data_IF_910689262692
#
_entry.id   IF_910689262692
#
_cell.length_a   1.000
_cell.length_b   1.000
_cell.length_c   1.000
_cell.angle_alpha   90.00
_cell.angle_beta   90.00
_cell.angle_gamma   90.00
#
_symmetry.space_group_name_H-M   'P 1'
#
loop_
_entity.id
_entity.type
_entity.pdbx_description
1 polymer ?
#
# COMPACT_ATOMS: atom_id res chain seq x y z
N UNK A 1 -23.53 -18.34 -27.43
CA UNK A 1 -22.93 -16.69 -26.53
C UNK A 1 -21.75 -17.53 -27.78
N UNK A 2 -22.07 -15.84 -28.16
CA UNK A 2 -20.78 -15.50 -29.13
C UNK A 2 -19.73 -14.90 -28.22
N UNK A 3 -18.14 -15.84 -28.69
CA UNK A 3 -16.68 -15.55 -27.77
C UNK A 3 -16.31 -14.60 -28.19
N UNK A 4 -16.17 -13.61 -27.91
CA UNK A 4 -15.44 -12.76 -27.96
C UNK A 4 -14.02 -12.42 -28.40
N UNK A 5 -13.90 -13.86 -28.08
CA UNK A 5 -12.25 -13.89 -28.30
C UNK A 5 -11.24 -13.70 -30.14
N UNK A 6 -12.46 -13.31 -30.92
CA UNK A 6 -12.64 -12.64 -32.39
C UNK A 6 -11.85 -10.90 -32.24
N UNK A 7 -12.16 -10.22 -31.19
CA UNK A 7 -11.96 -9.42 -31.11
C UNK A 7 -10.35 -8.68 -31.17
N UNK A 8 -10.12 -7.96 -32.03
CA UNK A 8 -8.85 -7.39 -32.08
C UNK A 8 -8.41 -7.44 -30.46
N UNK A 9 -7.00 -7.19 -30.02
CA UNK A 9 -6.55 -7.18 -28.91
C UNK A 9 -6.74 -5.71 -28.42
N UNK A 10 -6.91 -4.23 -29.27
CA UNK A 10 -6.73 -3.23 -28.98
C UNK A 10 -8.00 -2.54 -28.10
N UNK A 11 -8.73 -3.30 -29.20
CA UNK A 11 -10.80 -3.32 -28.31
C UNK A 11 -10.64 -4.01 -27.17
N UNK A 12 -9.99 -5.22 -27.15
CA UNK A 12 -9.77 -5.48 -25.35
C UNK A 12 -9.17 -4.91 -24.80
N UNK A 13 -8.07 -4.21 -25.11
CA UNK A 13 -7.64 -3.28 -24.06
C UNK A 13 -8.37 -1.98 -24.26
N UNK A 14 -9.09 -1.28 -24.99
CA UNK A 14 -10.39 -0.35 -24.29
C UNK A 14 -10.92 -0.83 -23.55
N UNK A 15 -11.51 -2.65 -23.89
CA UNK A 15 -12.52 -2.68 -23.01
C UNK A 15 -11.97 -2.77 -21.68
N UNK A 16 -10.92 -3.63 -21.74
CA UNK A 16 -10.19 -3.20 -20.20
C UNK A 16 -9.85 -2.19 -19.38
N UNK A 17 -9.81 -0.96 -20.51
CA UNK A 17 -9.61 0.73 -19.66
C UNK A 17 -10.64 0.63 -19.58
N UNK A 18 -11.91 0.39 -19.74
CA UNK A 18 -13.51 0.82 -18.79
C UNK A 18 -13.73 0.03 -17.56
N UNK A 19 -13.32 -0.84 -17.73
CA UNK A 19 -13.98 -2.02 -16.32
C UNK A 19 -13.71 -2.03 -14.98
N UNK A 20 -14.17 -1.65 -14.08
CA UNK A 20 -13.41 -1.62 -12.66
C UNK A 20 -12.93 -2.57 -12.32
N UNK A 21 -11.57 -2.36 -11.35
CA UNK A 21 -10.99 -3.81 -10.76
C UNK A 21 -11.42 -5.14 -10.57
N UNK A 22 -12.64 -5.17 -9.82
CA UNK A 22 -13.28 -6.22 -9.55
C UNK A 22 -14.25 -7.04 -10.79
N UNK A 23 -14.61 -5.99 -11.66
CA UNK A 23 -14.93 -6.81 -13.07
C UNK A 23 -13.58 -7.02 -13.77
N UNK A 24 -12.92 -6.56 -13.46
CA UNK A 24 -11.21 -7.12 -14.54
C UNK A 24 -10.80 -8.21 -14.09
N UNK A 25 -10.92 -8.60 -12.91
CA UNK A 25 -10.35 -9.78 -11.79
C UNK A 25 -11.46 -10.95 -12.10
N UNK A 26 -12.86 -10.62 -12.48
CA UNK A 26 -13.53 -11.36 -12.95
C UNK A 26 -13.79 -11.82 -14.69
N UNK A 27 -13.42 -10.86 -15.44
CA UNK A 27 -13.45 -11.10 -16.97
C UNK A 27 -11.99 -11.94 -17.29
N UNK A 28 -10.43 -11.73 -16.27
CA UNK A 28 -9.75 -12.72 -16.19
C UNK A 28 -9.73 -13.89 -15.98
N UNK A 29 -10.82 -14.50 -15.10
CA UNK A 29 -11.04 -15.75 -15.05
C UNK A 29 -12.01 -16.57 -16.07
N UNK A 30 -12.33 -16.11 -17.62
CA UNK A 30 -12.97 -16.60 -18.42
C UNK A 30 -12.46 -17.15 -19.43
N UNK A 31 -11.08 -16.50 -19.85
CA UNK A 31 -10.25 -17.73 -20.30
C UNK A 31 -8.77 -17.36 -20.37
N UNK A 32 -7.17 -17.96 -20.96
CA UNK A 32 -6.31 -17.78 -20.92
C UNK A 32 -6.36 -16.47 -21.57
N UNK A 33 -7.20 -16.09 -22.85
CA UNK A 33 -6.65 -14.95 -23.24
C UNK A 33 -7.11 -14.09 -23.08
N UNK A 34 -8.18 -13.73 -22.21
CA UNK A 34 -8.63 -12.20 -21.05
C UNK A 34 -7.66 -12.38 -19.85
N UNK A 35 -6.73 -13.51 -19.45
CA UNK A 35 -5.86 -13.69 -18.75
C UNK A 35 -4.72 -12.97 -18.64
N UNK A 36 -3.83 -13.08 -20.09
CA UNK A 36 -2.94 -12.49 -20.60
C UNK A 36 -3.45 -10.89 -21.04
N UNK A 37 -4.25 -10.47 -21.83
CA UNK A 37 -4.80 -9.22 -22.11
C UNK A 37 -4.69 -8.17 -20.96
N UNK A 38 -5.68 -8.68 -19.54
CA UNK A 38 -5.91 -8.02 -18.69
C UNK A 38 -4.15 -8.06 -17.48
N UNK A 39 -3.54 -8.69 -17.38
CA UNK A 39 -2.12 -9.27 -16.42
C UNK A 39 -1.71 -7.62 -17.30
N UNK A 40 -1.18 -7.60 -18.94
CA UNK A 40 -0.67 -6.78 -19.90
C UNK A 40 -1.10 -5.61 -19.50
N UNK A 41 -2.45 -5.25 -19.63
CA UNK A 41 -3.34 -3.82 -19.11
C UNK A 41 -3.18 -3.55 -17.67
N UNK A 42 -3.16 -4.44 -16.44
CA UNK A 42 -3.01 -3.69 -15.63
C UNK A 42 -1.32 -3.73 -14.96
N UNK A 43 -0.62 -4.33 -15.52
CA UNK A 43 0.71 -3.86 -15.67
C UNK A 43 1.16 -2.41 -16.56
N UNK A 44 0.19 -2.16 -17.88
CA UNK A 44 0.44 -0.95 -18.14
C UNK A 44 -0.11 0.15 -17.36
N UNK A 45 -1.21 0.20 -16.71
CA UNK A 45 -1.77 1.05 -16.17
C UNK A 45 -0.46 1.27 -14.70
N UNK A 46 -0.04 0.32 -14.33
CA UNK A 46 1.06 0.61 -13.18
C UNK A 46 1.83 1.55 -13.68
N UNK A 47 2.68 0.81 -14.65
CA UNK A 47 3.60 1.86 -15.56
C UNK A 47 3.26 3.17 -15.91
N UNK A 48 2.29 3.34 -16.02
CA UNK A 48 1.78 4.81 -16.13
C UNK A 48 1.66 5.77 -15.26
N UNK A 49 0.92 4.92 -13.98
CA UNK A 49 0.89 5.50 -12.94
C UNK A 49 2.15 6.26 -11.95
N UNK A 50 3.27 5.23 -12.30
CA UNK A 50 4.79 5.78 -11.85
C UNK A 50 5.65 6.33 -13.00
N UNK A 51 5.50 6.69 -14.27
CA UNK A 51 6.01 7.12 -15.10
C UNK A 51 6.07 8.36 -14.01
N UNK A 52 5.59 9.87 -14.53
CA UNK A 52 5.39 10.78 -13.31
C UNK A 52 6.66 10.80 -12.34
N UNK A 53 7.11 10.00 -11.73
CA UNK A 53 8.15 10.17 -10.79
C UNK A 53 9.33 9.38 -10.95
N UNK A 54 9.27 8.05 -12.45
CA UNK A 54 10.67 7.81 -12.53
C UNK A 54 10.95 7.95 -14.13
N UNK A 55 12.29 8.02 -14.32
CA UNK A 55 12.84 8.22 -15.80
C UNK A 55 12.27 6.99 -16.73
N UNK A 56 12.64 5.34 -16.32
CA UNK A 56 12.62 4.37 -16.81
C UNK A 56 11.88 3.89 -15.67
N UNK A 57 10.39 3.75 -15.57
CA UNK A 57 9.08 3.34 -14.52
C UNK A 57 9.30 1.48 -14.82
N UNK A 58 9.55 1.14 -15.85
CA UNK A 58 9.76 -0.39 -16.01
C UNK A 58 10.67 -0.83 -15.42
N UNK A 59 11.80 -0.47 -15.33
CA UNK A 59 12.85 -0.93 -14.71
C UNK A 59 13.12 -0.99 -13.64
N UNK A 60 12.61 0.23 -12.98
CA UNK A 60 11.96 0.45 -11.72
C UNK A 60 11.34 -0.47 -10.75
N UNK A 61 10.20 -1.01 -11.41
CA UNK A 61 8.91 -1.52 -10.87
C UNK A 61 9.76 -2.81 -11.01
N UNK A 62 10.18 -3.53 -12.17
CA UNK A 62 10.89 -4.80 -11.72
C UNK A 62 11.99 -5.26 -10.74
N UNK A 63 12.72 -4.09 -10.47
CA UNK A 63 14.03 -4.09 -9.39
C UNK A 63 12.99 -3.96 -7.91
N UNK A 64 11.97 -3.49 -7.71
CA UNK A 64 11.02 -3.50 -6.69
C UNK A 64 10.91 -4.50 -6.28
N UNK A 65 10.27 -5.62 -7.55
CA UNK A 65 9.72 -6.30 -7.43
C UNK A 65 10.61 -7.56 -7.24
N UNK A 66 11.84 -7.66 -8.10
CA UNK A 66 12.63 -8.28 -7.42
C UNK A 66 13.25 -8.36 -6.03
N UNK A 67 13.22 -7.77 -5.52
CA UNK A 67 13.81 -6.91 -4.38
C UNK A 67 12.35 -7.64 -3.06
N UNK A 68 11.05 -8.10 -3.49
CA UNK A 68 10.39 -8.39 -2.73
C UNK A 68 9.58 -6.72 -2.15
N UNK A 69 9.62 -5.71 -2.95
CA UNK A 69 9.00 -4.28 -2.30
C UNK A 69 7.78 -3.87 -3.37
N UNK A 70 6.70 -3.25 -2.77
CA UNK A 70 5.56 -3.02 -3.15
C UNK A 70 5.59 -0.96 -3.13
N UNK A 71 4.94 -1.20 -4.38
CA UNK A 71 4.36 0.47 -4.49
C UNK A 71 3.19 0.13 -3.39
N UNK A 72 3.10 1.32 -2.97
CA UNK A 72 1.85 1.44 -1.85
C UNK A 72 1.06 3.14 -2.24
N UNK A 73 0.30 3.41 -1.06
CA UNK A 73 -0.33 4.99 -1.25
C UNK A 73 -1.01 5.40 -2.12
N UNK A 74 -0.47 6.39 -3.07
CA UNK A 74 -1.85 7.41 -3.93
C UNK A 74 -1.91 6.53 -5.15
N UNK A 75 -0.70 5.61 -5.22
CA UNK A 75 -0.57 4.73 -6.70
C UNK A 75 -1.38 3.38 -6.55
N UNK A 76 -0.93 2.91 -5.42
CA UNK A 76 -1.71 1.75 -4.88
C UNK A 76 -3.14 1.98 -5.54
N UNK A 77 -3.66 2.80 -4.69
CA UNK A 77 -5.23 3.40 -4.38
C UNK A 77 -5.39 3.51 -5.61
N UNK A 78 -4.74 4.36 -6.50
CA UNK A 78 -5.49 5.02 -7.63
C UNK A 78 -4.98 3.11 -8.85
N UNK A 79 -4.11 2.51 -8.55
CA UNK A 79 -4.17 1.29 -9.57
C UNK A 79 -5.94 0.42 -9.19
N UNK A 80 -5.88 0.33 -7.84
CA UNK A 80 -6.69 -0.70 -7.26
C UNK A 80 -8.77 0.08 -7.53
N UNK A 81 -8.42 1.28 -7.13
CA UNK A 81 -9.41 2.23 -8.01
C UNK A 81 -10.27 2.12 -9.23
N UNK A 82 -8.93 2.18 -10.13
CA UNK A 82 -8.95 2.37 -11.33
C UNK A 82 -9.56 4.08 -11.53
N UNK A 83 -8.94 4.54 -10.67
CA UNK A 83 -9.81 6.45 -10.40
C UNK A 83 -8.62 7.14 -11.05
N UNK A 84 -9.05 7.50 -12.31
CA UNK A 84 -8.37 8.54 -12.83
C UNK A 84 -8.49 10.48 -12.30
N UNK A 85 -9.31 10.34 -11.02
CA UNK A 85 -9.36 11.47 -10.41
C UNK A 85 -8.01 11.42 -9.16
N UNK A 86 -7.58 10.45 -8.81
CA UNK A 86 -7.16 10.16 -7.78
C UNK A 86 -5.54 10.51 -8.62
N UNK A 87 -5.09 11.68 -8.27
CA UNK A 87 -3.37 12.39 -8.94
C UNK A 87 -2.38 11.95 -7.83
N UNK A 88 -1.26 10.75 -7.57
CA UNK A 88 -0.14 11.11 -6.59
C UNK A 88 0.60 12.01 -6.73
N UNK A 89 1.12 12.63 -5.36
CA UNK A 89 1.89 13.70 -5.46
C UNK A 89 3.71 13.09 -5.75
N UNK A 90 3.71 11.74 -5.16
CA UNK A 90 4.51 11.46 -4.88
C UNK A 90 4.47 9.52 -5.44
N UNK A 91 5.94 8.90 -5.37
CA UNK A 91 5.92 7.22 -5.30
C UNK A 91 6.27 6.74 -3.88
N UNK A 92 5.16 5.91 -3.48
CA UNK A 92 5.73 5.47 -1.98
C UNK A 92 5.86 3.99 -2.50
N UNK A 93 7.11 3.63 -2.14
CA UNK A 93 7.94 2.04 -2.23
C UNK A 93 8.23 1.76 -1.25
N UNK A 94 8.14 0.51 -0.18
CA UNK A 94 8.41 -0.27 0.67
C UNK A 94 9.11 -1.24 0.22
N UNK A 95 9.91 -1.31 0.65
CA UNK A 95 10.86 -2.77 0.93
C UNK A 95 11.45 -3.09 2.22
N UNK A 96 11.80 -4.35 2.05
CA UNK A 96 12.19 -5.51 3.32
C UNK A 96 13.68 -4.60 4.06
N UNK A 97 13.66 -5.29 4.98
CA UNK A 97 14.86 -4.96 5.85
C UNK A 97 16.03 -5.09 5.71
N UNK A 98 16.37 -6.32 4.41
CA UNK A 98 17.71 -6.45 3.69
C UNK A 98 18.79 -5.74 3.41
N UNK A 99 19.51 -5.35 4.07
CA UNK A 99 20.72 -4.37 3.08
C UNK A 99 20.84 -4.26 2.06
N UNK A 100 20.82 -5.66 1.07
CA UNK A 100 21.10 -5.94 -0.21
C UNK A 100 20.49 -4.72 -0.91
N UNK A 101 18.79 -5.14 -0.71
CA UNK A 101 17.69 -4.75 -1.27
C UNK A 101 17.85 -2.88 -1.00
N UNK A 102 17.90 -2.25 -0.16
CA UNK A 102 18.37 -0.86 0.45
C UNK A 102 19.41 -0.42 -0.77
N UNK A 103 20.24 -0.85 -0.72
CA UNK A 103 21.59 -0.76 -1.32
C UNK A 103 21.02 -0.38 -2.95
N UNK A 104 20.84 -1.90 -3.70
CA UNK A 104 20.49 -2.02 -4.80
C UNK A 104 19.53 -0.34 -5.48
N UNK A 105 18.26 -0.72 -4.63
CA UNK A 105 17.15 0.25 -4.90
C UNK A 105 17.81 1.70 -4.61
N UNK A 106 18.54 2.12 -3.93
CA UNK A 106 19.04 3.36 -3.94
C UNK A 106 20.44 3.81 -4.97
N UNK A 107 21.21 2.59 -5.07
CA UNK A 107 21.76 2.62 -6.32
C UNK A 107 20.98 2.88 -7.92
N UNK A 108 19.64 2.47 -7.85
CA UNK A 108 19.31 2.51 -8.73
C UNK A 108 18.60 3.79 -9.06
N UNK A 109 18.33 4.33 -8.24
CA UNK A 109 17.39 6.00 -8.20
C UNK A 109 18.59 6.55 -8.65
N UNK A 110 19.55 6.70 -7.87
CA UNK A 110 20.64 7.27 -8.10
C UNK A 110 21.48 7.40 -9.72
N UNK A 111 21.63 6.46 -10.24
CA UNK A 111 22.50 6.22 -10.77
C UNK A 111 21.38 5.79 -12.81
N UNK A 112 20.55 5.37 -12.61
CA UNK A 112 19.35 5.04 -13.55
C UNK A 112 18.31 6.14 -13.56
N UNK A 113 17.79 6.27 -12.79
CA UNK A 113 16.73 7.49 -12.07
C UNK A 113 16.69 8.59 -12.14
N UNK A 114 18.40 9.00 -11.93
CA UNK A 114 18.76 10.24 -11.99
C UNK A 114 17.94 11.08 -10.22
N UNK A 115 18.12 10.27 -9.61
CA UNK A 115 17.60 10.93 -8.33
C UNK A 115 18.53 11.35 -7.71
N UNK A 116 18.28 12.89 -6.84
CA UNK A 116 18.74 12.71 -5.67
C UNK A 116 17.75 13.00 -4.14
N UNK A 117 19.29 11.73 -3.35
CA UNK A 117 18.65 11.66 -2.19
C UNK A 117 18.62 13.00 -1.67
N UNK A 118 17.55 13.24 -0.76
CA UNK A 118 17.44 14.52 0.10
C UNK A 118 18.00 14.46 1.73
N UNK A 119 18.83 15.22 2.15
CA UNK A 119 19.18 15.23 3.07
C UNK A 119 17.93 14.85 4.11
N UNK A 120 18.21 14.64 5.12
CA UNK A 120 17.31 14.51 6.26
C UNK A 120 16.61 15.67 6.52
N UNK A 121 17.65 16.63 6.91
CA UNK A 121 17.08 18.20 6.97
C UNK A 121 16.65 19.38 6.38
N UNK A 122 15.94 18.43 4.86
CA UNK A 122 15.86 19.72 3.95
C UNK A 122 14.03 19.67 3.43
N UNK A 123 13.36 19.78 4.69
CA UNK A 123 12.16 20.01 4.27
C UNK A 123 11.85 21.81 4.60
N UNK A 124 11.63 22.69 3.62
CA UNK A 124 11.15 23.89 3.85
C UNK A 124 9.72 24.19 4.38
N UNK A 125 9.79 24.17 5.83
CA UNK A 125 9.07 25.22 6.73
C UNK A 125 9.57 25.52 7.86
N UNK A 126 9.98 26.64 7.55
CA UNK A 126 10.49 27.71 8.76
C UNK A 126 10.15 26.78 10.26
N UNK A 127 11.32 26.23 10.93
CA UNK A 127 11.52 26.90 12.31
C UNK A 127 12.74 25.50 12.95
N UNK A 128 13.94 26.31 12.91
CA UNK A 128 15.03 26.03 13.35
C UNK A 128 15.04 25.35 14.92
N UNK A 129 15.17 24.01 14.73
CA UNK A 129 16.02 23.29 16.08
C UNK A 129 17.09 22.60 15.41
N UNK A 130 18.26 23.38 16.13
CA UNK A 130 19.55 22.79 15.99
C UNK A 130 19.86 22.16 17.01
N UNK A 131 20.86 21.26 16.79
CA UNK A 131 21.33 20.34 17.93
C UNK A 131 20.95 18.65 17.87
N UNK A 132 20.75 17.84 16.88
CA UNK A 132 21.60 16.38 17.15
C UNK A 132 22.49 16.22 15.73
N UNK A 133 23.39 15.50 16.36
CA UNK A 133 24.65 14.65 14.94
C UNK A 133 23.87 13.55 14.57
N UNK A 134 24.68 13.55 13.17
CA UNK A 134 24.50 12.67 12.64
C UNK A 134 24.12 10.96 13.02
N UNK A 135 23.60 10.18 11.89
CA UNK A 135 23.46 8.96 12.03
C UNK A 135 22.10 8.05 12.93
N UNK A 136 21.70 8.67 14.07
CA UNK A 136 20.47 8.03 14.41
C UNK A 136 19.09 7.74 13.80
N UNK A 137 18.89 6.65 13.51
CA UNK A 137 17.63 6.19 13.19
C UNK A 137 16.29 7.11 13.83
N UNK A 138 15.74 7.77 12.56
CA UNK A 138 14.70 8.17 13.45
C UNK A 138 13.39 6.78 13.30
N UNK A 139 13.13 6.62 13.90
CA UNK A 139 11.68 5.05 14.40
C UNK A 139 10.46 5.73 13.65
N UNK A 140 10.40 5.71 12.26
CA UNK A 140 9.68 6.26 11.53
C UNK A 140 7.96 5.27 11.50
N UNK A 141 7.49 5.58 12.71
CA UNK A 141 5.96 5.44 12.50
C UNK A 141 6.11 3.51 13.20
N UNK A 142 4.64 2.48 13.57
CA UNK A 142 4.87 1.46 13.38
C UNK A 142 4.99 0.73 12.19
N UNK A 143 6.11 -0.26 12.12
CA UNK A 143 6.48 -1.18 10.87
C UNK A 143 7.59 -0.35 10.33
N UNK A 144 8.35 0.71 10.22
CA UNK A 144 9.49 0.95 9.37
C UNK A 144 10.85 1.72 10.59
N UNK A 145 11.62 0.73 9.64
CA UNK A 145 12.75 0.94 10.36
C UNK A 145 13.73 2.04 9.74
N UNK A 146 13.18 2.51 8.61
CA UNK A 146 13.80 4.43 8.00
C UNK A 146 13.10 4.58 6.38
N UNK A 147 12.67 5.81 6.48
CA UNK A 147 12.38 6.25 5.21
C UNK A 147 13.62 7.38 4.94
N UNK A 148 13.37 7.89 3.38
CA UNK A 148 13.95 8.68 2.70
C UNK A 148 13.18 8.98 1.46
N UNK A 149 13.61 10.33 0.93
CA UNK A 149 13.36 11.15 0.16
C UNK A 149 14.39 11.14 -0.65
N UNK A 150 13.90 10.97 -2.11
CA UNK A 150 14.26 11.05 -3.01
C UNK A 150 13.60 11.90 -4.23
N UNK A 151 14.58 12.59 -4.79
CA UNK A 151 13.75 13.80 -5.97
C UNK A 151 14.59 13.41 -7.11
N UNK A 152 13.39 13.35 -8.01
CA UNK A 152 13.93 13.22 -9.85
C UNK A 152 13.58 14.38 -10.28
N UNK A 153 13.74 14.52 -11.58
CA UNK A 153 13.49 16.02 -12.70
C UNK A 153 12.18 15.70 -12.93
N UNK A 154 11.04 14.22 -12.52
CA UNK A 154 9.73 14.40 -12.75
C UNK A 154 8.77 14.58 -11.43
N UNK A 155 9.58 14.25 -10.51
CA UNK A 155 8.84 13.78 -9.17
C UNK A 155 9.58 13.43 -7.34
N UNK A 156 8.50 13.01 -7.00
CA UNK A 156 9.03 12.61 -5.38
C UNK A 156 8.80 11.10 -6.00
N UNK A 157 10.17 10.79 -4.64
CA UNK A 157 9.85 9.38 -4.54
C UNK A 157 10.07 9.20 -3.11
N UNK A 158 9.30 8.34 -2.20
CA UNK A 158 9.66 8.05 -0.78
C UNK A 158 9.86 6.42 -0.53
N UNK A 159 10.70 6.62 0.12
CA UNK A 159 11.11 4.96 0.05
C UNK A 159 11.26 4.76 1.81
N UNK A 160 10.36 3.56 1.80
CA UNK A 160 10.42 2.94 3.58
C UNK A 160 10.73 1.52 3.66
N UNK A 161 11.89 1.62 4.49
CA UNK A 161 12.19 0.23 5.07
C UNK A 161 11.50 -0.01 6.01
N UNK A 162 11.02 -1.92 5.90
CA UNK A 162 10.49 -2.79 6.78
C UNK A 162 11.40 -2.70 8.03
N UNK A 163 10.99 -2.81 9.17
CA UNK A 163 11.62 -3.10 10.37
C UNK A 163 11.77 -4.73 10.30
N UNK A 164 11.07 -5.28 9.27
CA UNK A 164 10.89 -7.38 9.39
C UNK A 164 11.44 -7.34 7.96
N UNK A 165 12.25 -8.90 7.77
CA UNK A 165 11.40 -9.26 6.23
C UNK A 165 10.83 -9.18 5.54
N UNK A 166 9.45 -8.32 5.88
CA UNK A 166 8.42 -8.23 5.15
C UNK A 166 7.92 -7.03 4.51
N UNK A 167 7.69 -6.09 3.50
CA UNK A 167 7.91 -5.26 2.93
C UNK A 167 6.01 -5.12 3.57
N UNK A 168 5.50 -5.37 3.36
CA UNK A 168 3.93 -5.34 3.90
C UNK A 168 3.59 -4.74 5.24
N UNK A 169 4.77 -4.97 5.92
CA UNK A 169 4.40 -4.74 7.54
C UNK A 169 3.96 -3.26 7.45
N UNK A 170 4.95 -1.87 7.27
CA UNK A 170 4.78 -0.28 7.00
C UNK A 170 3.22 -0.38 6.12
N UNK A 171 3.05 -0.95 5.43
CA UNK A 171 2.01 -0.40 4.72
C UNK A 171 0.56 -0.91 5.88
N UNK A 172 0.70 -2.24 6.23
CA UNK A 172 -0.31 -2.57 7.10
C UNK A 172 -0.58 -1.34 8.50
N UNK A 173 0.69 -0.93 8.76
CA UNK A 173 0.40 0.45 9.55
C UNK A 173 0.06 1.60 9.41
N UNK A 174 -0.78 1.67 8.35
CA UNK A 174 -1.55 2.87 7.86
C UNK A 174 -2.04 3.65 8.06
N UNK A 175 -2.64 4.56 8.73
CA UNK A 175 -3.30 5.41 9.39
C UNK A 175 -5.12 4.62 9.16
N UNK A 176 -5.08 4.41 7.72
CA UNK A 176 -6.90 4.12 7.22
C UNK A 176 -6.57 3.25 6.22
N UNK A 177 -7.88 2.36 6.41
CA UNK A 177 -8.35 1.30 5.97
C UNK A 177 -7.92 1.14 4.40
N UNK A 178 -8.29 1.98 3.70
CA UNK A 178 -8.26 2.46 2.51
C UNK A 178 -6.23 2.76 1.81
N UNK A 179 -5.18 2.99 2.61
CA UNK A 179 -3.84 2.81 2.62
C UNK A 179 -3.43 1.33 2.94
N UNK A 180 -3.74 0.93 3.23
CA UNK A 180 -3.86 -0.66 3.46
C UNK A 180 -3.93 -1.28 1.52
N UNK A 181 -2.83 -0.68 1.15
CA UNK A 181 -3.38 -0.97 -0.01
C UNK A 181 -1.84 -0.79 -0.82
N UNK A 182 -1.29 -2.23 -1.51
CA UNK A 182 -0.13 -2.94 -2.18
C UNK A 182 0.15 -2.87 -3.87
N UNK A 183 1.14 -2.59 -4.37
CA UNK A 183 1.27 -3.44 -6.02
C UNK A 183 2.06 -3.47 -6.14
N UNK A 184 2.45 -4.82 -6.73
CA UNK A 184 4.32 -4.67 -7.66
C UNK A 184 3.85 -5.63 -9.15
N UNK A 185 4.91 -5.90 -9.88
CA UNK A 185 4.54 -6.70 -10.63
C UNK A 185 3.97 -7.82 -10.77
N UNK A 186 3.96 -8.88 -9.72
CA UNK A 186 3.12 -10.07 -9.49
C UNK A 186 2.14 -10.08 -8.25
N UNK A 187 1.86 -8.98 -7.20
CA UNK A 187 0.97 -8.46 -6.77
C UNK A 187 -0.12 -7.52 -6.74
N UNK A 188 -1.16 -7.61 -6.77
CA UNK A 188 -1.63 -6.38 -6.46
C UNK A 188 -2.73 -6.58 -5.05
N UNK A 189 -2.90 -5.90 -3.89
CA UNK A 189 -4.06 -5.77 -3.24
C UNK A 189 -4.57 -5.16 -1.87
N UNK A 190 -5.52 -5.40 -1.27
CA UNK A 190 -5.72 -4.12 0.16
C UNK A 190 -6.17 -5.04 1.11
N UNK A 191 -5.98 -4.37 2.37
CA UNK A 191 -6.28 -5.23 3.36
C UNK A 191 -8.17 -5.20 3.82
N UNK A 192 -8.98 -4.11 3.37
CA UNK A 192 -10.25 -3.87 2.97
C UNK A 192 -10.93 -3.79 2.09
N UNK A 193 -10.68 -4.59 0.88
CA UNK A 193 -11.49 -4.41 -0.39
C UNK A 193 -13.19 -3.66 -0.23
N UNK A 194 -13.82 -4.88 0.54
CA UNK A 194 -15.25 -4.29 0.71
C UNK A 194 -15.12 -2.75 1.17
N UNK A 195 -14.59 -2.23 1.95
CA UNK A 195 -14.45 -0.57 2.44
C UNK A 195 -13.99 0.46 1.13
N UNK A 196 -12.93 -0.08 0.52
CA UNK A 196 -12.23 0.18 -0.67
C UNK A 196 -12.89 0.52 -1.84
N UNK A 197 -13.48 0.10 -2.28
CA UNK A 197 -14.63 -0.31 -3.48
C UNK A 197 -15.66 0.61 -3.23
N UNK A 198 -16.05 1.13 -1.87
CA UNK A 198 -17.02 1.94 -1.86
C UNK A 198 -16.67 3.11 -1.35
N UNK A 199 -15.38 3.39 -1.22
CA UNK A 199 -14.65 4.49 -1.35
C UNK A 199 -15.16 5.16 0.13
N UNK A 200 -14.66 3.87 1.47
CA UNK A 200 -15.02 4.20 3.29
C UNK A 200 -13.42 3.99 3.24
N UNK A 201 -13.09 4.41 4.36
CA UNK A 201 -12.00 4.65 5.04
C UNK A 201 -12.44 4.59 6.82
N UNK A 202 -12.36 3.33 7.56
CA UNK A 202 -11.94 2.89 8.67
C UNK A 202 -10.91 3.44 8.88
N UNK A 203 -10.76 4.70 9.91
CA UNK A 203 -9.43 5.39 10.57
C UNK A 203 -9.32 4.53 11.70
N UNK A 204 -7.95 4.20 11.89
CA UNK A 204 -7.30 3.40 12.26
C UNK A 204 -6.18 4.24 13.65
N UNK A 205 -5.26 4.07 14.05
CA UNK A 205 -4.46 4.56 15.10
C UNK A 205 -3.64 5.84 14.42
N UNK A 206 -3.89 7.44 14.44
CA UNK A 206 -2.92 7.92 13.96
C UNK A 206 -1.77 7.86 14.66
N UNK A 207 -0.79 8.07 13.92
CA UNK A 207 0.47 8.31 14.49
C UNK A 207 0.62 9.90 15.31
N UNK A 208 0.83 10.01 16.44
CA UNK A 208 0.90 10.90 17.46
C UNK A 208 1.58 12.52 16.47
N UNK A 209 1.03 13.58 16.65
CA UNK A 209 0.83 14.47 16.01
C UNK A 209 2.73 14.97 16.24
N UNK A 210 3.48 14.44 16.96
CA UNK A 210 5.10 14.87 17.05
C UNK A 210 5.72 13.87 16.09
N UNK A 211 5.44 12.62 15.85
CA UNK A 211 5.97 11.97 14.49
C UNK A 211 5.59 12.60 13.17
N UNK A 212 4.26 12.84 12.71
CA UNK A 212 4.12 13.40 11.85
C UNK A 212 4.82 14.86 11.52
N UNK A 213 4.92 15.23 12.57
CA UNK A 213 6.01 16.87 12.17
C UNK A 213 6.86 16.54 11.93
N UNK A 214 7.82 15.38 12.91
CA UNK A 214 8.92 15.43 12.49
C UNK A 214 9.41 14.58 11.25
N UNK A 215 8.73 13.83 10.59
CA UNK A 215 8.81 13.41 9.32
C UNK A 215 8.43 14.50 8.19
N UNK A 216 8.19 15.45 9.00
CA UNK A 216 7.53 16.80 7.64
C UNK A 216 6.03 16.29 6.72
N UNK A 217 5.52 15.15 7.42
CA UNK A 217 4.28 14.51 6.88
C UNK A 217 3.27 15.53 7.25
N UNK A 218 2.46 15.66 5.80
CA UNK A 218 0.74 16.29 6.25
C UNK A 218 0.56 16.48 7.32
N UNK A 219 0.24 17.35 7.69
CA UNK A 219 -0.58 17.05 9.06
C UNK A 219 -2.09 16.48 8.48
N UNK A 220 -2.42 15.42 9.39
CA UNK A 220 -3.33 14.08 9.26
C UNK A 220 -4.81 14.92 8.90
N UNK A 221 -4.89 16.12 9.38
CA UNK A 221 -5.97 16.61 9.04
C UNK A 221 -6.14 17.37 7.49
N UNK A 222 -5.03 17.54 6.86
CA UNK A 222 -4.26 17.69 5.31
C UNK A 222 -5.04 16.86 4.96
N UNK A 223 -4.06 15.45 5.22
CA UNK A 223 -4.62 14.28 4.35
C UNK A 223 -6.24 13.60 4.42
N UNK A 224 -6.44 14.05 5.54
CA UNK A 224 -8.18 13.21 5.84
C UNK A 224 -9.26 14.47 4.69
N UNK A 225 -8.74 15.64 4.98
CA UNK A 225 -9.76 16.66 3.85
C UNK A 225 -9.13 16.79 2.46
N UNK A 226 -8.34 16.29 2.10
CA UNK A 226 -7.88 15.52 0.78
C UNK A 226 -8.80 14.43 0.49
N UNK A 227 -8.66 13.54 1.01
CA UNK A 227 -9.16 12.01 0.86
C UNK A 227 -10.76 11.81 0.89
N UNK A 228 -11.37 13.01 1.40
CA UNK A 228 -12.62 13.42 1.92
C UNK A 228 -13.14 14.49 0.40
N UNK A 229 -12.26 15.02 0.05
CA UNK A 229 -12.33 16.12 -1.40
C UNK A 229 -12.70 14.85 -2.92
N UNK A 230 -11.50 14.03 -2.18
CA UNK A 230 -11.53 12.44 -3.46
C UNK A 230 -12.90 11.94 -3.29
N UNK A 231 -13.71 12.30 -2.68
CA UNK A 231 -15.06 11.29 -2.91
C UNK A 231 -14.87 10.28 -1.85
N UNK A 232 -14.07 10.13 -0.43
CA UNK A 232 -13.73 9.16 0.83
C UNK A 232 -14.81 9.61 1.66
N UNK A 233 -15.21 8.39 2.48
CA UNK A 233 -16.45 8.29 3.70
C UNK A 233 -15.53 8.27 4.56
N UNK A 234 -15.06 8.93 5.32
CA UNK A 234 -13.71 9.08 6.30
C UNK A 234 -14.78 8.71 8.30
N UNK A 235 -14.64 7.28 8.43
CA UNK A 235 -15.46 7.14 9.88
C UNK A 235 -14.47 6.23 10.81
N UNK A 236 -14.67 6.44 12.18
CA UNK A 236 -14.24 6.01 13.53
C UNK A 236 -14.31 4.65 13.56
N UNK A 237 -15.95 4.31 13.47
CA UNK A 237 -16.54 3.07 13.43
C UNK A 237 -17.50 2.88 12.24
N UNK A 238 -17.35 1.19 12.07
CA UNK A 238 -18.58 0.68 10.63
C UNK A 238 -20.05 1.31 10.96
N UNK A 239 -20.33 0.88 12.32
CA UNK A 239 -21.90 1.41 12.38
C UNK A 239 -21.95 3.01 12.13
N UNK A 240 -21.36 3.68 11.83
CA UNK A 240 -21.07 5.36 11.45
C UNK A 240 -22.19 5.27 9.70
N UNK A 241 -21.84 3.84 9.20
CA UNK A 241 -22.78 3.84 7.72
C UNK A 241 -23.84 2.82 8.18
N UNK A 242 -25.37 3.82 7.79
CA UNK A 242 -26.35 2.80 7.80
C UNK A 242 -26.45 1.51 7.08
N UNK A 243 -25.85 1.77 5.52
CA UNK A 243 -25.82 0.43 4.86
C UNK A 243 -24.75 -0.98 5.05
N UNK A 244 -24.04 -0.36 6.17
CA UNK A 244 -23.15 -1.40 6.64
C UNK A 244 -23.14 -1.54 8.18
N UNK A 245 -24.26 -1.50 8.87
CA UNK A 245 -24.09 -1.82 9.98
C UNK A 245 -24.32 -3.18 10.04
N UNK A 246 -23.77 -4.00 10.81
CA UNK A 246 -23.58 -5.78 10.84
C UNK A 246 -24.14 -5.92 12.40
N UNK A 247 -25.27 -7.02 12.60
CA UNK A 247 -25.68 -7.59 13.64
C UNK A 247 -24.81 -8.30 14.20
N UNK A 248 -24.22 -7.67 16.15
CA UNK A 248 -23.03 -8.05 16.86
C UNK A 248 -21.74 -7.41 16.03
N UNK A 249 -20.90 -8.50 16.29
CA UNK A 249 -19.47 -8.16 15.92
C UNK A 249 -19.03 -8.08 14.41
N UNK A 250 -18.67 -6.94 14.32
CA UNK A 250 -18.33 -6.05 12.86
C UNK A 250 -16.57 -7.35 12.82
N UNK A 251 -16.13 -8.34 13.36
CA UNK A 251 -15.04 -9.04 13.12
C UNK A 251 -15.55 -10.53 12.19
N UNK A 252 -16.80 -10.56 12.13
CA UNK A 252 -17.54 -11.66 11.55
C UNK A 252 -17.50 -11.39 10.11
N UNK A 253 -17.40 -9.97 9.88
CA UNK A 253 -17.34 -9.77 8.63
C UNK A 253 -16.26 -8.46 7.93
N UNK A 254 -14.86 -8.83 8.75
CA UNK A 254 -14.29 -7.75 8.32
C UNK A 254 -13.74 -6.45 8.80
N UNK A 255 -15.12 -6.06 9.56
CA UNK A 255 -15.01 -4.64 9.51
C UNK A 255 -14.19 -3.77 11.15
N UNK A 256 -14.26 -5.01 12.07
CA UNK A 256 -13.66 -4.20 13.38
C UNK A 256 -12.28 -3.82 13.24
N UNK A 257 -12.41 -2.53 13.70
CA UNK A 257 -10.66 -1.73 13.33
C UNK A 257 -9.57 -2.62 14.52
N UNK A 258 -10.38 -3.19 15.84
CA UNK A 258 -9.35 -3.90 16.68
C UNK A 258 -9.33 -5.39 16.25
N UNK A 259 -9.61 -5.97 15.20
CA UNK A 259 -9.37 -7.54 14.88
C UNK A 259 -7.94 -6.93 14.59
N UNK A 260 -7.30 -8.62 14.92
CA UNK A 260 -5.92 -9.19 14.08
C UNK A 260 -6.36 -9.57 12.79
N UNK A 261 -6.14 -9.08 11.58
CA UNK A 261 -6.12 -9.41 10.41
C UNK A 261 -4.99 -9.37 9.64
N UNK A 262 -4.84 -10.35 8.34
CA UNK A 262 -3.58 -10.76 7.40
C UNK A 262 -3.90 -10.27 6.02
N UNK A 263 -2.70 -10.15 5.36
CA UNK A 263 -3.39 -10.02 3.64
C UNK A 263 -3.62 -10.74 3.42
N UNK A 264 -3.82 -12.51 3.78
CA UNK A 264 -3.95 -13.66 3.46
C UNK A 264 -5.53 -14.07 3.80
N UNK A 265 -6.23 -13.17 4.71
CA UNK A 265 -7.57 -13.45 5.05
C UNK A 265 -8.73 -13.58 4.16
N UNK A 266 -9.85 -14.03 4.35
CA UNK A 266 -10.80 -13.82 3.34
C UNK A 266 -11.22 -12.46 3.93
N UNK A 267 -11.37 -11.79 4.60
CA UNK A 267 -11.71 -10.11 4.58
C UNK A 267 -10.54 -9.34 3.57
N UNK A 268 -9.89 -9.66 3.19
CA UNK A 268 -8.44 -9.17 2.26
C UNK A 268 -8.80 -9.83 0.63
N UNK A 269 -8.05 -8.37 -0.17
CA UNK A 269 -7.46 -9.09 -1.22
C UNK A 269 -6.26 -9.16 -1.95
N UNK A 270 -5.64 -10.29 -2.12
CA UNK A 270 -4.69 -10.54 -3.12
C UNK A 270 -4.99 -11.09 -4.69
N UNK A 271 -4.27 -10.09 -5.54
CA UNK A 271 -4.34 -10.59 -6.46
C UNK A 271 -3.02 -11.04 -7.38
N UNK A 272 -2.91 -12.43 -7.51
CA UNK A 272 -1.86 -12.10 -8.83
C UNK A 272 -1.89 -12.33 -9.84
N UNK A 273 -0.82 -11.19 -10.80
CA UNK A 273 -1.09 -10.89 -11.73
C UNK A 273 -1.14 -11.82 -12.55
N UNK A 274 -0.31 -12.79 -12.78
CA UNK A 274 0.31 -14.45 -13.51
C UNK A 274 -0.11 -15.43 -12.72
N UNK A 275 -1.86 -15.92 -12.55
CA UNK A 275 -1.43 -16.33 -11.31
C UNK A 275 -1.12 -18.25 -11.59
N UNK A 276 -0.86 -18.42 -13.34
CA UNK A 276 -0.40 -19.50 -13.30
C UNK A 276 1.39 -19.26 -13.23
N UNK A 277 1.86 -18.58 -13.41
CA UNK A 277 3.46 -18.14 -13.37
C UNK A 277 3.94 -17.98 -12.01
N UNK A 278 3.35 -17.20 -11.35
CA UNK A 278 3.32 -16.35 -9.80
C UNK A 278 2.86 -17.64 -8.67
N UNK A 279 4.04 -17.82 -7.83
CA UNK A 279 3.34 -18.39 -6.23
C UNK A 279 2.28 -17.59 -5.64
N UNK A 280 1.93 -18.26 -4.65
CA UNK A 280 1.17 -17.49 -3.79
C UNK A 280 2.09 -16.96 -2.86
N UNK A 281 1.11 -15.51 -2.55
CA UNK A 281 1.83 -14.47 -1.77
C UNK A 281 2.81 -15.37 -0.61
N UNK A 282 3.71 -14.89 -0.10
CA UNK A 282 3.98 -15.51 1.22
C UNK A 282 4.21 -13.87 2.11
N UNK A 283 3.57 -13.64 3.08
CA UNK A 283 3.66 -13.08 4.11
C UNK A 283 3.05 -13.43 5.89
N UNK A 284 3.84 -13.29 6.47
CA UNK A 284 3.28 -13.19 7.97
C UNK A 284 2.79 -12.29 8.75
N UNK A 285 2.86 -10.93 8.11
CA UNK A 285 2.34 -9.74 8.42
C UNK A 285 0.84 -10.15 8.70
N UNK A 286 0.82 -9.63 10.16
CA UNK A 286 -0.40 -9.11 10.94
C UNK A 286 -0.78 -7.85 11.51
N UNK A 287 -1.92 -7.06 11.78
CA UNK A 287 -2.59 -5.94 12.10
C UNK A 287 -3.54 -5.90 12.39
N UNK A 288 -3.58 -4.68 13.62
CA UNK A 288 -5.13 -4.06 13.90
C UNK A 288 -4.85 -2.53 13.46
N UNK A 289 -5.78 -2.42 12.90
CA UNK A 289 -6.03 -0.70 12.33
C UNK A 289 -6.27 0.02 13.72
N UNK A 290 -6.99 -0.74 14.78
CA UNK A 290 -6.93 0.14 16.29
C UNK A 290 -6.77 -0.84 17.31
N UNK A 291 -5.98 -0.11 18.23
CA UNK A 291 -5.69 -0.99 19.84
C UNK A 291 -7.00 -0.38 20.61
N UNK A 292 -7.71 0.05 20.39
CA UNK A 292 -8.95 0.83 21.12
C UNK A 292 -9.64 -0.66 21.40
N UNK A 293 -9.81 -1.08 22.58
CA UNK A 293 -10.71 -2.23 23.37
C UNK A 293 -12.40 -2.42 22.63
N UNK A 294 -12.34 -3.19 22.18
CA UNK A 294 -13.78 -3.75 21.36
C UNK A 294 -14.30 -4.57 22.50
N UNK A 295 -16.01 -4.25 22.64
CA UNK A 295 -16.05 -5.06 23.45
C UNK A 295 -16.24 -6.47 23.01
N UNK A 296 -15.86 -6.71 22.01
CA UNK A 296 -16.26 -8.72 21.26
C UNK A 296 -14.57 -8.62 22.25
N UNK A 297 -14.43 -9.84 22.50
CA UNK A 297 -13.19 -10.25 23.01
C UNK A 297 -11.80 -10.48 22.21
N UNK A 298 -11.76 -9.59 21.00
CA UNK A 298 -10.60 -9.54 20.33
C UNK A 298 -8.97 -8.88 20.52
N UNK A 299 -9.54 -8.03 21.78
CA UNK A 299 -8.41 -7.59 22.69
C UNK A 299 -8.35 -8.40 23.64
N UNK A 300 -8.44 -10.04 24.33
CA UNK A 300 -8.91 -10.53 25.75
C UNK A 300 -7.45 -10.36 26.18
N UNK A 301 -7.52 -10.48 27.61
CA UNK A 301 -6.25 -10.61 28.39
C UNK A 301 -5.56 -11.16 28.35
N UNK A 302 -4.03 -10.04 27.57
CA UNK A 302 -2.82 -10.95 27.09
C UNK A 302 -2.69 -10.31 25.61
N UNK A 303 -3.71 -9.67 25.26
CA UNK A 303 -2.84 -8.84 23.73
C UNK A 303 -1.94 -7.92 23.84
N UNK A 304 -1.69 -7.47 25.16
CA UNK A 304 -0.17 -6.94 25.12
C UNK A 304 0.64 -7.05 24.55
N UNK A 305 0.82 -8.47 24.94
CA UNK A 305 2.41 -9.04 24.48
C UNK A 305 2.33 -9.75 23.46
N UNK A 306 1.35 -9.70 22.02
CA UNK A 306 1.44 -9.49 20.88
C UNK A 306 1.77 -8.63 19.83
N UNK A 307 2.37 -7.27 20.28
CA UNK A 307 3.03 -6.86 19.57
C UNK A 307 4.14 -6.50 19.78
N UNK A 308 4.88 -7.92 20.53
CA UNK A 308 6.21 -7.95 20.65
C UNK A 308 6.20 -9.04 19.44
N UNK A 309 7.40 -8.38 18.49
CA UNK A 309 7.56 -9.16 17.00
C UNK A 309 7.98 -10.90 17.83
N UNK A 310 7.95 -11.96 17.51
CA UNK A 310 8.26 -13.17 17.70
C UNK A 310 8.60 -13.64 16.31
N UNK A 311 9.69 -12.88 15.64
CA UNK A 311 11.13 -13.64 15.01
C UNK A 311 11.93 -14.70 16.28
N UNK A 312 11.26 -15.75 16.27
CA UNK A 312 12.07 -16.78 16.99
C UNK A 312 12.49 -17.21 15.60
N UNK A 313 13.38 -17.38 15.49
CA UNK A 313 14.91 -17.68 14.71
C UNK A 313 15.23 -18.76 14.94
N UNK A 314 14.58 -19.80 14.31
CA UNK A 314 14.97 -20.61 14.20
C UNK A 314 15.61 -20.74 12.96
N UNK A 315 16.91 -20.95 13.89
CA UNK A 315 18.12 -21.37 13.58
C UNK A 315 18.74 -23.03 12.96
N UNK A 316 17.90 -23.28 11.46
CA UNK A 316 18.48 -24.73 11.37
C UNK A 316 19.41 -24.23 10.21
#
# INVERSE_FOLDING_TARGET
MATLDHLPPSVVHQICGRLDFPTLIKLRRTSHFYLASVSEHLQDTLTSHIAPFARDPSSLLDLVTQLGGYVGGDVALAQLLRDMEIRPTHLELFLPTGRTAWKHLQNNLIEVQGATQQPAKSHPSSISLSLLPAHAAIREGPGTRAAVLFTTSTGAILVYRSQTGDALLPITQQWGSHRVAYTNRLYSGCGYPRLLFRRRVLMGTTPSDRIARRLGQEDISVVIKRDTRRGFDIRLSPRQWCDMEVDGCGAMVFLCPAQRRSILDAGSLCVRTSPLQTDILKTRVEWRMSLRPCVGGCLGIGAWSAITHHETILNG
#
